data_IF_481165785583
#
_entry.id   IF_481165785583
#
_cell.length_a   1.000
_cell.length_b   1.000
_cell.length_c   1.000
_cell.angle_alpha   90.00
_cell.angle_beta   90.00
_cell.angle_gamma   90.00
#
_symmetry.space_group_name_H-M   'P 1'
#
loop_
_entity.id
_entity.type
_entity.pdbx_description
1 polymer ?
#
# COMPACT_ATOMS: atom_id res chain seq x y z
N UNK A 1 -11.38 4.51 -30.78
CA UNK A 1 -11.92 5.18 -29.08
C UNK A 1 -10.60 5.15 -28.70
N UNK A 2 -10.51 6.38 -27.78
CA UNK A 2 -9.16 6.67 -26.86
C UNK A 2 -9.32 5.74 -25.72
N UNK A 3 -7.68 5.64 -25.31
CA UNK A 3 -7.69 4.42 -24.27
C UNK A 3 -7.04 5.20 -22.88
N UNK A 4 -7.71 4.67 -21.78
CA UNK A 4 -7.36 5.16 -20.38
C UNK A 4 -5.52 4.42 -19.94
N UNK A 5 -5.28 5.52 -19.49
CA UNK A 5 -4.18 5.37 -18.85
C UNK A 5 -3.70 4.04 -18.67
N UNK A 6 -4.52 2.97 -17.68
CA UNK A 6 -4.29 1.75 -17.96
C UNK A 6 -3.90 1.15 -19.37
N UNK A 7 -4.71 1.22 -20.37
CA UNK A 7 -5.20 0.49 -21.41
C UNK A 7 -3.96 0.91 -22.39
N UNK A 8 -3.47 2.64 -22.22
CA UNK A 8 -2.07 2.26 -23.40
C UNK A 8 -1.14 1.42 -22.47
N UNK A 9 -0.55 1.37 -21.28
CA UNK A 9 0.41 0.72 -20.66
C UNK A 9 0.12 -1.12 -20.89
N UNK A 10 -0.76 -1.30 -20.88
CA UNK A 10 -1.33 -2.85 -21.29
C UNK A 10 -1.41 -3.10 -22.67
N UNK A 11 -1.84 -2.07 -23.36
CA UNK A 11 -1.38 -2.51 -24.85
C UNK A 11 -0.02 -2.21 -25.43
N UNK A 12 1.11 -1.27 -24.95
CA UNK A 12 2.74 -1.50 -24.81
C UNK A 12 2.72 -2.83 -24.55
N UNK A 13 2.83 -2.97 -23.38
CA UNK A 13 2.86 -4.56 -23.05
C UNK A 13 2.77 -5.69 -23.54
N UNK A 14 1.90 -5.54 -24.62
CA UNK A 14 1.07 -6.49 -25.45
C UNK A 14 1.46 -6.71 -26.46
N UNK A 15 2.46 -5.60 -27.06
CA UNK A 15 2.43 -5.38 -28.34
C UNK A 15 1.77 -4.93 -28.81
N UNK A 16 0.59 -4.44 -28.59
CA UNK A 16 -0.52 -4.16 -29.64
C UNK A 16 -0.34 -2.49 -29.49
N UNK A 17 -1.29 -2.16 -31.12
CA UNK A 17 -1.40 -0.52 -30.97
C UNK A 17 -2.63 -0.31 -30.00
N UNK A 18 -3.42 -0.84 -30.09
CA UNK A 18 -5.01 -0.40 -28.77
C UNK A 18 -5.31 -1.35 -28.49
N UNK A 19 -5.74 -1.33 -27.43
CA UNK A 19 -6.92 -2.78 -26.40
C UNK A 19 -8.69 -1.61 -25.71
N UNK A 20 -8.91 -2.99 -25.47
CA UNK A 20 -10.13 -2.38 -25.27
C UNK A 20 -10.69 -3.35 -24.20
N UNK A 21 -11.45 -2.60 -23.08
CA UNK A 21 -12.06 -3.38 -21.94
C UNK A 21 -12.53 -4.42 -22.45
N UNK A 22 -12.31 -5.63 -21.40
CA UNK A 22 -12.67 -6.99 -21.73
C UNK A 22 -12.14 -7.72 -22.30
N UNK A 23 -11.28 -6.92 -23.02
CA UNK A 23 -10.16 -7.89 -24.30
C UNK A 23 -9.40 -8.54 -23.45
N UNK A 24 -8.69 -9.57 -23.71
CA UNK A 24 -7.47 -11.00 -23.14
C UNK A 24 -6.61 -10.54 -24.04
N UNK A 25 -5.19 -10.55 -23.16
CA UNK A 25 -4.28 -10.02 -23.94
C UNK A 25 -3.08 -10.77 -23.19
N UNK A 26 -2.21 -11.36 -23.83
CA UNK A 26 -0.80 -11.35 -22.67
C UNK A 26 0.14 -10.32 -22.72
N UNK A 27 0.87 -9.87 -21.98
CA UNK A 27 1.48 -8.88 -21.19
C UNK A 27 2.46 -9.14 -20.88
N UNK A 28 3.84 -8.54 -21.68
CA UNK A 28 5.05 -8.82 -20.80
C UNK A 28 5.62 -8.14 -19.33
N UNK A 29 6.11 -9.05 -18.40
CA UNK A 29 6.28 -8.03 -16.94
C UNK A 29 7.38 -7.19 -17.20
N UNK A 30 7.32 -5.92 -16.59
CA UNK A 30 8.59 -5.56 -16.04
C UNK A 30 9.41 -6.60 -14.33
N UNK A 31 8.65 -6.40 -13.92
CA UNK A 31 8.84 -6.98 -12.79
C UNK A 31 7.51 -7.52 -11.81
N UNK A 32 7.89 -9.08 -11.31
CA UNK A 32 7.67 -10.15 -10.64
C UNK A 32 7.96 -9.71 -8.81
N UNK A 33 6.86 -9.76 -7.78
CA UNK A 33 7.19 -9.75 -6.76
C UNK A 33 6.52 -10.40 -5.83
N UNK A 34 6.88 -10.95 -4.62
CA UNK A 34 6.34 -11.46 -3.28
C UNK A 34 7.28 -11.35 -1.90
N UNK A 35 6.96 -11.76 -0.94
CA UNK A 35 7.32 -11.78 0.27
C UNK A 35 7.31 -12.97 1.01
N UNK A 36 7.74 -13.30 2.40
CA UNK A 36 8.14 -14.36 3.06
C UNK A 36 6.44 -15.31 3.41
N UNK A 37 5.89 -14.23 2.91
CA UNK A 37 4.38 -15.13 3.02
C UNK A 37 4.16 -16.04 1.49
N UNK A 38 4.40 -15.40 0.64
CA UNK A 38 3.44 -15.62 -0.90
C UNK A 38 4.42 -16.25 -1.86
N UNK A 39 5.74 -15.95 -1.84
CA UNK A 39 7.11 -16.27 -2.63
C UNK A 39 6.94 -18.26 -1.76
N UNK A 40 6.93 -18.69 -0.91
CA UNK A 40 7.16 -19.40 -0.29
C UNK A 40 6.29 -20.82 -1.52
N UNK A 41 5.02 -20.42 -1.33
CA UNK A 41 3.91 -21.04 -2.29
C UNK A 41 3.84 -20.68 -4.00
N UNK A 42 4.51 -20.10 -4.18
CA UNK A 42 4.70 -19.59 -5.52
C UNK A 42 6.58 -20.47 -6.39
N UNK A 43 6.88 -20.74 -5.15
CA UNK A 43 8.68 -21.55 -5.67
C UNK A 43 7.98 -23.27 -5.32
N UNK A 44 6.84 -23.53 -4.43
CA UNK A 44 6.12 -24.28 -4.37
C UNK A 44 5.51 -25.02 -5.63
N UNK A 45 4.81 -24.03 -6.39
CA UNK A 45 4.43 -23.96 -7.91
C UNK A 45 4.87 -24.14 -9.18
N UNK A 46 5.96 -23.31 -8.87
CA UNK A 46 7.06 -23.03 -9.67
C UNK A 46 7.57 -24.57 -9.85
N UNK A 47 8.35 -25.25 -9.03
CA UNK A 47 9.12 -26.05 -8.90
C UNK A 47 8.21 -27.51 -9.59
N UNK A 48 6.80 -27.51 -8.85
CA UNK A 48 5.92 -28.52 -9.50
C UNK A 48 5.76 -28.56 -10.65
N UNK A 49 5.46 -26.80 -11.67
CA UNK A 49 5.36 -26.82 -12.83
C UNK A 49 6.28 -27.26 -13.47
N UNK A 50 7.85 -27.78 -12.78
CA UNK A 50 9.23 -28.13 -13.77
C UNK A 50 9.88 -26.78 -14.62
N UNK A 51 9.40 -25.93 -14.24
CA UNK A 51 10.18 -24.85 -14.46
C UNK A 51 12.10 -24.88 -13.75
N UNK A 52 12.99 -24.81 -15.24
CA UNK A 52 14.17 -25.15 -14.62
C UNK A 52 15.00 -23.54 -14.78
N UNK A 53 14.42 -22.26 -14.77
CA UNK A 53 14.81 -20.98 -14.53
C UNK A 53 13.92 -20.00 -14.45
N UNK A 54 14.79 -18.82 -13.94
CA UNK A 54 13.57 -17.63 -13.91
C UNK A 54 13.69 -16.46 -15.42
N UNK A 55 13.08 -16.01 -15.56
CA UNK A 55 12.85 -15.80 -17.24
C UNK A 55 14.20 -14.04 -16.86
N UNK A 56 13.99 -13.69 -15.61
CA UNK A 56 15.35 -12.55 -15.56
C UNK A 56 15.37 -12.46 -14.19
N UNK A 57 16.74 -12.26 -13.55
CA UNK A 57 17.00 -11.87 -12.26
C UNK A 57 16.54 -10.78 -11.75
N UNK A 58 17.56 -9.74 -12.45
CA UNK A 58 17.29 -8.28 -12.07
C UNK A 58 15.21 -8.07 -11.94
N UNK A 59 14.90 -8.37 -12.99
CA UNK A 59 12.89 -8.41 -12.82
C UNK A 59 12.06 -9.41 -11.78
N UNK A 60 12.89 -9.45 -10.86
CA UNK A 60 12.30 -10.54 -9.95
C UNK A 60 12.40 -9.68 -8.32
N UNK A 61 11.78 -9.43 -7.68
CA UNK A 61 12.00 -8.73 -6.13
C UNK A 61 11.65 -9.61 -5.24
N UNK A 62 12.11 -10.12 -4.29
CA UNK A 62 11.64 -11.07 -2.87
C UNK A 62 12.26 -9.64 -1.78
N UNK A 63 10.92 -9.63 -1.21
CA UNK A 63 11.27 -9.08 0.51
C UNK A 63 10.87 -9.84 1.15
N UNK A 64 11.77 -9.96 2.21
CA UNK A 64 11.47 -10.58 3.74
C UNK A 64 10.90 -9.51 4.58
N UNK A 65 9.22 -9.55 4.70
CA UNK A 65 8.56 -8.48 5.25
C UNK A 65 7.64 -8.72 6.82
N UNK A 66 7.05 -9.97 6.36
CA UNK A 66 5.70 -10.11 7.14
C UNK A 66 6.01 -10.46 8.67
N UNK A 67 7.11 -11.55 8.67
CA UNK A 67 7.39 -12.63 9.66
C UNK A 67 9.32 -11.87 10.31
N UNK A 68 9.77 -11.08 9.74
CA UNK A 68 10.77 -11.21 10.17
C UNK A 68 11.28 -9.46 10.81
N UNK A 69 12.10 -10.02 11.75
CA UNK A 69 13.13 -11.17 12.25
C UNK A 69 12.10 -11.98 12.64
N UNK A 70 12.31 -13.13 12.39
CA UNK A 70 11.41 -14.15 12.67
C UNK A 70 10.72 -14.63 13.62
N UNK A 71 9.47 -14.79 13.64
CA UNK A 71 8.43 -15.07 14.84
C UNK A 71 8.30 -16.59 15.81
N UNK A 72 8.56 -17.48 14.84
CA UNK A 72 8.73 -18.70 15.01
C UNK A 72 9.27 -19.68 14.06
N UNK A 73 9.57 -20.86 13.80
CA UNK A 73 10.46 -21.79 13.50
C UNK A 73 9.28 -22.03 11.64
N UNK A 74 8.62 -21.83 11.75
CA UNK A 74 7.87 -21.92 10.52
C UNK A 74 8.03 -20.68 9.52
N UNK A 75 8.15 -19.80 10.05
CA UNK A 75 8.31 -18.24 9.23
C UNK A 75 10.06 -18.16 9.38
N UNK A 76 10.75 -18.94 9.74
CA UNK A 76 12.31 -19.18 9.44
C UNK A 76 12.37 -19.75 8.55
N UNK A 77 12.10 -21.52 8.43
CA UNK A 77 11.48 -21.65 7.28
C UNK A 77 11.26 -21.42 5.91
N UNK A 78 10.35 -20.43 5.82
CA UNK A 78 9.70 -19.71 4.95
C UNK A 78 10.94 -18.95 4.41
N UNK A 79 11.55 -18.03 5.47
CA UNK A 79 12.56 -16.70 5.21
C UNK A 79 13.93 -17.78 4.43
N UNK A 80 14.09 -19.03 4.83
CA UNK A 80 14.79 -19.74 4.38
C UNK A 80 14.88 -20.03 2.95
N UNK A 81 13.47 -20.75 2.35
CA UNK A 81 13.31 -20.92 1.21
C UNK A 81 13.13 -20.12 0.30
N UNK A 82 13.12 -18.57 0.58
CA UNK A 82 13.05 -17.31 -0.34
C UNK A 82 14.42 -17.59 -0.40
N UNK A 83 15.63 -17.59 0.56
CA UNK A 83 17.11 -17.44 0.42
C UNK A 83 17.49 -17.94 -0.18
N UNK A 84 17.34 -19.89 -0.10
CA UNK A 84 17.67 -20.84 -1.07
C UNK A 84 17.13 -20.54 -2.54
N UNK A 85 15.89 -20.06 -3.03
CA UNK A 85 15.33 -19.64 -4.45
C UNK A 85 16.37 -18.52 -4.58
N UNK A 86 16.21 -17.78 -4.07
CA UNK A 86 17.05 -16.53 -4.37
C UNK A 86 18.81 -16.55 -4.81
N UNK A 87 19.20 -17.20 -3.69
CA UNK A 87 20.54 -18.26 -4.59
C UNK A 87 20.74 -18.79 -5.18
N UNK A 88 19.79 -19.41 -5.53
CA UNK A 88 20.04 -20.68 -6.60
C UNK A 88 19.66 -20.19 -7.93
N UNK A 89 18.57 -18.93 -8.12
CA UNK A 89 18.42 -18.18 -9.28
C UNK A 89 19.51 -16.86 -9.26
N UNK A 90 19.94 -16.41 -8.51
CA UNK A 90 21.11 -15.49 -8.51
C UNK A 90 20.15 -14.05 -8.25
N UNK A 91 19.00 -14.08 -7.36
CA UNK A 91 17.91 -13.01 -8.13
C UNK A 91 18.44 -11.86 -7.46
N UNK A 92 18.58 -10.47 -7.71
CA UNK A 92 19.50 -9.44 -7.93
C UNK A 92 18.70 -8.49 -6.54
N UNK A 93 17.28 -8.66 -6.24
CA UNK A 93 16.25 -7.69 -5.70
C UNK A 93 15.97 -8.12 -4.40
N UNK A 94 16.68 -9.39 -3.48
CA UNK A 94 16.12 -9.66 -2.52
C UNK A 94 16.78 -8.96 -1.39
N UNK A 95 15.91 -8.72 -0.65
CA UNK A 95 15.88 -8.19 0.94
C UNK A 95 15.30 -8.37 2.37
N UNK A 96 16.52 -8.91 2.62
CA UNK A 96 16.42 -9.32 4.00
C UNK A 96 16.59 -8.56 5.27
N UNK A 97 16.45 -9.53 6.66
CA UNK A 97 17.16 -8.95 7.82
C UNK A 97 18.19 -7.60 7.63
N UNK A 98 17.77 -6.40 8.21
CA UNK A 98 19.21 -5.30 7.83
C UNK A 98 19.29 -4.92 6.61
N UNK A 99 18.14 -4.69 5.83
CA UNK A 99 17.86 -4.03 4.22
C UNK A 99 16.85 -4.22 4.19
N UNK A 100 15.67 -4.43 5.16
CA UNK A 100 14.32 -5.29 5.12
C UNK A 100 13.46 -3.52 4.93
N UNK A 101 12.42 -3.65 4.28
CA UNK A 101 11.13 -2.60 4.56
C UNK A 101 10.13 -3.75 3.98
N UNK A 102 8.93 -2.76 4.26
CA UNK A 102 7.49 -3.50 3.78
C UNK A 102 7.74 -3.05 2.21
N UNK A 103 7.72 -4.22 1.44
CA UNK A 103 7.79 -4.28 -0.06
C UNK A 103 6.87 -3.42 -1.07
N UNK A 104 6.01 -2.41 -0.45
CA UNK A 104 5.42 -1.41 -1.08
C UNK A 104 5.86 -0.13 -0.78
N UNK A 105 6.15 -0.14 0.28
CA UNK A 105 7.12 1.37 0.53
C UNK A 105 8.87 1.05 -0.02
N UNK A 106 9.48 -0.13 -0.11
CA UNK A 106 10.79 0.09 0.03
C UNK A 106 10.99 -0.58 -1.63
N UNK A 107 10.57 -1.14 -2.50
CA UNK A 107 10.19 -1.40 -3.85
C UNK A 107 10.43 0.35 -5.00
N UNK A 108 9.82 1.25 -4.30
CA UNK A 108 9.51 2.52 -4.70
C UNK A 108 10.60 3.20 -4.12
N UNK A 109 11.06 3.14 -3.18
CA UNK A 109 11.75 4.10 -2.17
C UNK A 109 13.39 3.69 -3.75
N UNK A 110 13.60 2.43 -3.35
CA UNK A 110 14.63 1.72 -4.20
C UNK A 110 15.06 1.76 -5.77
N UNK A 111 13.98 2.77 -5.93
CA UNK A 111 13.93 2.48 -7.88
C UNK A 111 14.10 1.39 -8.40
N UNK A 112 12.99 0.27 -7.88
CA UNK A 112 13.19 -0.94 -8.60
C UNK A 112 11.70 -1.03 -9.32
N UNK A 113 10.82 -0.36 -9.09
CA UNK A 113 9.47 -0.12 -10.13
C UNK A 113 9.70 1.37 -10.21
N UNK A 114 9.35 1.75 -11.90
CA UNK A 114 9.50 3.39 -12.32
C UNK A 114 8.39 3.10 -13.38
N UNK A 115 7.43 4.39 -13.73
CA UNK A 115 6.83 4.86 -14.42
C UNK A 115 7.00 3.85 -15.89
N UNK A 116 5.23 3.52 -15.80
CA UNK A 116 5.10 2.79 -17.29
C UNK A 116 5.33 1.22 -16.81
N UNK A 117 6.14 1.13 -16.12
CA UNK A 117 5.91 -0.58 -16.02
C UNK A 117 4.99 -1.72 -16.04
N UNK A 118 4.99 -3.10 -15.97
CA UNK A 118 3.70 -3.75 -15.99
C UNK A 118 4.53 -4.56 -14.74
N UNK A 119 3.77 -4.64 -13.26
CA UNK A 119 4.22 -5.06 -12.16
C UNK A 119 3.05 -6.48 -11.78
N UNK A 120 3.58 -7.50 -11.73
CA UNK A 120 2.68 -8.57 -10.55
C UNK A 120 3.42 -8.77 -9.27
N UNK A 121 2.25 -8.96 -8.53
CA UNK A 121 2.91 -8.90 -7.32
C UNK A 121 1.92 -10.50 -6.38
N UNK A 122 2.26 -11.44 -5.57
CA UNK A 122 1.76 -12.40 -4.51
C UNK A 122 1.04 -11.69 -3.34
N UNK A 123 0.73 -10.30 -4.01
CA UNK A 123 -0.04 -9.99 -2.46
C UNK A 123 -0.72 -8.30 -3.02
N UNK A 124 -1.97 -8.27 -2.57
CA UNK A 124 -2.96 -7.70 -3.01
C UNK A 124 -2.49 -6.15 -2.80
N UNK A 125 -1.58 -5.81 -2.18
CA UNK A 125 -1.25 -4.43 -2.55
C UNK A 125 -0.46 -4.17 -3.72
N UNK A 126 0.03 -4.75 -4.22
CA UNK A 126 0.83 -4.39 -5.40
C UNK A 126 0.29 -3.42 -5.88
N UNK A 127 -0.68 -3.03 -6.06
CA UNK A 127 -1.82 -1.91 -6.46
C UNK A 127 -0.96 -0.59 -6.71
N UNK A 128 -0.37 -0.76 -5.28
CA UNK A 128 0.24 0.63 -5.02
C UNK A 128 1.29 1.43 -5.96
N UNK A 129 1.94 0.55 -6.93
CA UNK A 129 3.07 1.29 -7.94
C UNK A 129 2.12 2.40 -9.08
N UNK A 130 0.69 2.24 -8.94
CA UNK A 130 0.16 3.07 -9.85
C UNK A 130 0.69 4.21 -9.74
N UNK A 131 0.35 4.62 -8.25
CA UNK A 131 0.84 6.09 -7.51
C UNK A 131 2.27 6.89 -8.50
N UNK A 132 3.06 6.08 -9.04
CA UNK A 132 4.28 6.33 -9.74
C UNK A 132 3.88 6.27 -11.82
N UNK A 133 2.51 5.77 -12.12
CA UNK A 133 1.92 5.49 -13.24
C UNK A 133 2.65 4.26 -13.54
N UNK A 134 2.41 3.80 -13.05
CA UNK A 134 2.64 1.80 -13.10
C UNK A 134 1.35 1.06 -13.79
N UNK A 135 1.12 0.01 -14.41
CA UNK A 135 0.02 -0.61 -14.15
C UNK A 135 0.88 -2.04 -13.04
N UNK A 136 0.22 -1.91 -11.83
CA UNK A 136 0.50 -3.00 -11.19
C UNK A 136 -0.54 -3.71 -10.38
N UNK A 137 -0.90 -4.75 -10.22
CA UNK A 137 -1.67 -5.30 -9.64
C UNK A 137 -1.51 -6.75 -8.63
N UNK A 138 -1.88 -7.32 -7.76
CA UNK A 138 -2.24 -8.80 -7.34
C UNK A 138 -2.74 -9.14 -7.92
N UNK A 139 -2.02 -10.79 -8.02
CA UNK A 139 -2.27 -12.18 -8.49
C UNK A 139 -1.83 -13.26 -7.14
N UNK A 140 -2.42 -14.24 -7.54
CA UNK A 140 -2.19 -15.91 -7.07
C UNK A 140 -1.04 -15.86 -6.99
N UNK A 141 -0.02 -16.54 -5.97
CA UNK A 141 0.81 -17.42 -6.31
C UNK A 141 1.05 -18.54 -7.43
N UNK A 142 0.69 -18.42 -7.59
CA UNK A 142 0.65 -19.56 -9.36
C UNK A 142 1.01 -18.85 -10.54
N UNK A 143 0.25 -18.07 -10.21
CA UNK A 143 0.69 -16.62 -11.44
C UNK A 143 1.86 -16.01 -11.31
N UNK A 144 2.19 -15.42 -10.48
CA UNK A 144 3.31 -15.33 -9.92
C UNK A 144 4.88 -16.47 -10.10
N UNK A 145 4.30 -17.31 -9.97
CA UNK A 145 5.29 -18.59 -10.54
C UNK A 145 5.57 -18.77 -11.63
N UNK A 146 4.40 -18.31 -12.49
CA UNK A 146 4.51 -18.37 -14.19
C UNK A 146 4.91 -17.17 -14.51
N UNK A 147 4.51 -16.07 -13.91
CA UNK A 147 5.53 -14.83 -14.50
C UNK A 147 6.89 -14.94 -13.59
N UNK A 148 7.55 -15.79 -12.82
CA UNK A 148 8.73 -15.89 -12.65
C UNK A 148 9.62 -16.29 -13.59
N UNK A 149 8.83 -17.37 -14.20
CA UNK A 149 9.45 -18.23 -15.20
C UNK A 149 9.26 -17.90 -16.32
N UNK A 150 8.43 -17.25 -17.10
CA UNK A 150 8.31 -16.47 -18.52
C UNK A 150 8.04 -15.24 -18.55
N UNK A 151 8.36 -14.68 -17.82
CA UNK A 151 8.16 -12.92 -17.56
C UNK A 151 6.76 -12.15 -18.26
N UNK A 152 5.73 -13.24 -18.37
CA UNK A 152 4.51 -13.18 -18.83
C UNK A 152 3.33 -13.36 -17.89
N UNK A 153 2.36 -12.44 -17.90
CA UNK A 153 1.13 -12.31 -17.49
C UNK A 153 0.13 -12.42 -18.44
N UNK A 154 -1.02 -12.81 -18.39
CA UNK A 154 -2.49 -12.61 -19.00
C UNK A 154 -3.26 -11.54 -18.07
N UNK A 155 -4.14 -11.22 -19.16
CA UNK A 155 -4.74 -10.36 -18.13
C UNK A 155 -6.32 -9.91 -18.98
N UNK A 156 -7.53 -9.94 -18.46
CA UNK A 156 -8.80 -8.72 -19.36
C UNK A 156 -7.91 -7.46 -19.06
N UNK A 157 -8.64 -7.01 -20.16
CA UNK A 157 -8.37 -5.48 -19.80
C UNK A 157 -9.25 -5.03 -19.05
N UNK A 158 -8.76 -3.75 -17.80
CA UNK A 158 -10.07 -3.69 -16.81
C UNK A 158 -10.62 -2.30 -17.71
N UNK A 159 -11.96 -2.32 -17.41
CA UNK A 159 -12.33 -0.72 -17.69
C UNK A 159 -11.86 0.34 -16.43
N UNK A 160 -12.30 1.69 -16.94
CA UNK A 160 -12.09 2.40 -15.89
C UNK A 160 -13.13 3.75 -15.50
N UNK A 161 -12.99 3.63 -13.76
CA UNK A 161 -13.22 4.55 -13.29
C UNK A 161 -12.46 6.04 -13.34
N UNK A 162 -13.20 6.98 -13.37
CA UNK A 162 -12.63 8.50 -13.64
C UNK A 162 -12.44 9.06 -12.30
N UNK A 163 -11.60 9.72 -11.51
CA UNK A 163 -11.85 10.20 -10.27
C UNK A 163 -11.30 11.75 -10.25
N UNK A 164 -11.73 12.82 -10.89
CA UNK A 164 -11.58 13.90 -11.14
C UNK A 164 -11.17 14.78 -9.66
N UNK A 165 -9.90 15.16 -9.01
CA UNK A 165 -9.90 15.75 -7.67
C UNK A 165 -9.66 17.26 -8.56
N UNK A 166 -10.44 18.23 -7.32
CA UNK A 166 -9.82 19.36 -7.06
C UNK A 166 -9.90 20.11 -5.66
N UNK A 167 -9.37 21.19 -5.89
CA UNK A 167 -8.99 21.41 -4.79
C UNK A 167 -7.56 21.05 -4.05
N UNK A 168 -7.21 21.47 -2.66
CA UNK A 168 -6.24 21.07 -2.14
C UNK A 168 -6.92 20.44 -0.68
N UNK A 169 -6.14 19.56 0.18
CA UNK A 169 -6.87 19.57 1.30
C UNK A 169 -6.78 20.46 2.45
N UNK A 170 -7.81 19.86 3.29
CA UNK A 170 -7.72 20.84 4.39
C UNK A 170 -6.74 20.09 5.36
N UNK A 171 -6.60 21.17 6.73
CA UNK A 171 -5.71 20.65 7.71
C UNK A 171 -5.83 18.70 8.02
N UNK A 172 -4.95 18.91 8.34
CA UNK A 172 -4.87 17.11 8.98
C UNK A 172 -5.88 16.32 8.12
N UNK A 173 -5.90 16.52 7.21
CA UNK A 173 -6.53 15.69 6.10
C UNK A 173 -5.35 15.07 5.32
N UNK A 174 -5.18 13.94 4.57
CA UNK A 174 -4.07 12.88 3.64
C UNK A 174 -4.89 12.25 2.80
N UNK A 175 -3.98 11.50 2.16
CA UNK A 175 -4.31 10.63 1.12
C UNK A 175 -5.15 9.18 1.65
N UNK A 176 -5.01 9.20 2.81
CA UNK A 176 -5.53 8.18 3.43
C UNK A 176 -7.32 8.92 4.05
N UNK A 177 -7.35 9.61 4.52
CA UNK A 177 -8.69 9.82 4.33
C UNK A 177 -9.43 10.24 3.12
N UNK A 178 -8.77 10.56 1.74
CA UNK A 178 -9.14 10.46 0.67
C UNK A 178 -9.78 9.11 -0.04
N UNK A 179 -9.03 8.28 0.01
CA UNK A 179 -8.99 6.75 -0.01
C UNK A 179 -10.37 5.98 0.52
N UNK A 180 -10.16 6.36 1.92
CA UNK A 180 -11.37 5.73 2.90
C UNK A 180 -12.70 6.59 2.22
N UNK A 181 -12.83 8.00 2.30
CA UNK A 181 -14.03 8.59 1.77
C UNK A 181 -14.43 7.64 0.39
N UNK A 182 -13.63 7.62 -0.68
CA UNK A 182 -13.95 7.08 -1.89
C UNK A 182 -14.66 5.62 -1.49
N UNK A 183 -13.82 4.86 -0.65
CA UNK A 183 -14.26 3.67 -0.55
C UNK A 183 -15.74 3.56 0.14
N UNK A 184 -15.81 4.59 0.92
CA UNK A 184 -17.05 4.40 1.40
C UNK A 184 -18.77 5.53 0.57
N UNK A 185 -17.83 6.02 0.07
CA UNK A 185 -18.83 6.26 -1.33
C UNK A 185 -19.33 5.35 -2.27
N UNK A 186 -18.31 4.32 -2.98
CA UNK A 186 -18.40 2.79 -3.92
C UNK A 186 -18.63 1.94 -3.34
N UNK A 187 -18.42 1.89 -2.17
CA UNK A 187 -18.22 0.30 -1.33
C UNK A 187 -17.12 -0.47 -1.67
N UNK A 188 -16.90 -1.69 -1.02
CA UNK A 188 -16.08 -2.59 -1.34
C UNK A 188 -15.68 -3.46 -2.55
N UNK A 189 -16.81 -3.25 -3.14
CA UNK A 189 -16.97 -3.61 -4.76
C UNK A 189 -17.13 -3.31 -5.89
N UNK A 190 -17.18 -1.53 -5.36
CA UNK A 190 -17.52 -0.73 -6.34
C UNK A 190 -16.90 -0.28 -7.85
N UNK A 191 -15.39 -0.76 -7.10
CA UNK A 191 -14.51 -0.80 -8.22
C UNK A 191 -14.22 -2.38 -9.08
N UNK A 192 -15.05 -3.38 -8.55
CA UNK A 192 -14.44 -4.55 -8.89
C UNK A 192 -13.85 -4.59 -10.48
N UNK A 193 -12.77 -5.19 -10.32
CA UNK A 193 -11.69 -5.46 -11.36
C UNK A 193 -11.92 -4.25 -12.43
N UNK A 194 -12.10 -2.95 -12.22
CA UNK A 194 -11.79 -1.96 -12.91
C UNK A 194 -10.51 -1.48 -12.44
N UNK A 195 -9.68 -0.14 -13.31
CA UNK A 195 -9.00 0.41 -12.77
C UNK A 195 -9.63 1.59 -12.12
N UNK A 196 -8.83 2.35 -11.13
CA UNK A 196 -9.40 3.55 -11.00
C UNK A 196 -8.22 4.92 -11.01
N UNK A 197 -8.57 5.50 -12.12
CA UNK A 197 -7.44 6.50 -12.73
C UNK A 197 -7.59 7.92 -11.97
N UNK A 198 -7.10 8.35 -11.67
CA UNK A 198 -7.26 9.84 -10.58
C UNK A 198 -6.50 10.87 -11.52
N UNK A 199 -7.40 12.22 -11.76
CA UNK A 199 -6.75 12.77 -12.84
C UNK A 199 -7.62 14.45 -11.70
N UNK A 200 -7.58 15.10 -12.95
CA UNK A 200 -7.82 16.68 -12.56
C UNK A 200 -7.07 17.99 -11.71
N UNK A 201 -7.15 18.98 -11.43
CA UNK A 201 -6.64 19.98 -10.75
C UNK A 201 -5.91 19.34 -9.33
N UNK A 202 -6.34 18.83 -8.91
CA UNK A 202 -6.19 18.24 -7.04
C UNK A 202 -5.09 17.29 -7.67
N UNK A 203 -5.02 16.65 -8.17
CA UNK A 203 -3.69 16.22 -8.43
C UNK A 203 -2.23 16.23 -7.77
N UNK A 204 -2.23 18.05 -8.49
CA UNK A 204 -1.01 18.46 -8.05
C UNK A 204 -0.65 18.87 -7.12
N UNK A 205 -1.28 18.71 -6.10
CA UNK A 205 -1.81 18.91 -4.44
C UNK A 205 -1.13 17.85 -3.57
N UNK A 206 -1.24 16.56 -4.13
CA UNK A 206 -1.25 15.17 -3.58
C UNK A 206 0.24 15.19 -3.50
N UNK A 207 0.93 14.86 -2.41
CA UNK A 207 2.44 14.33 -2.21
C UNK A 207 2.21 12.92 -2.64
N UNK A 208 3.86 12.57 -2.98
CA UNK A 208 3.97 10.63 -3.15
C UNK A 208 3.51 9.68 -2.28
N UNK A 209 3.28 10.36 -1.07
CA UNK A 209 3.07 9.40 -0.22
C UNK A 209 1.62 8.95 0.02
N UNK A 210 0.87 10.35 -0.19
CA UNK A 210 -0.66 10.39 -0.79
C UNK A 210 -1.34 9.45 -1.86
N UNK A 211 -0.54 9.91 -2.46
CA UNK A 211 -0.63 8.72 -4.29
C UNK A 211 -0.23 7.16 -3.77
N UNK A 212 0.87 7.05 -3.21
CA UNK A 212 1.29 5.73 -2.93
C UNK A 212 -0.05 5.26 -2.09
N UNK A 213 -0.41 5.55 -0.93
CA UNK A 213 -1.71 5.75 0.33
C UNK A 213 -2.61 5.06 -0.53
N UNK A 214 -3.43 6.45 -1.57
CA UNK A 214 -4.59 5.61 -2.63
C UNK A 214 -4.39 4.94 -3.30
N UNK A 215 -3.23 4.88 -4.18
CA UNK A 215 -3.19 3.14 -4.96
C UNK A 215 -3.29 1.74 -4.35
N UNK A 216 -2.19 1.84 -3.29
CA UNK A 216 -2.47 1.18 -1.91
C UNK A 216 -3.74 0.16 -1.83
N UNK A 217 -4.62 1.50 -1.46
CA UNK A 217 -5.72 0.88 -1.02
C UNK A 217 -7.05 0.65 -2.21
N UNK A 218 -6.62 0.81 -3.51
CA UNK A 218 -7.82 0.33 -4.33
C UNK A 218 -8.00 -0.71 -4.69
N UNK A 219 -7.64 -1.52 -4.18
CA UNK A 219 -7.91 -2.64 -4.17
C UNK A 219 -9.08 -3.25 -3.07
N UNK A 220 -9.07 -2.23 -1.76
CA UNK A 220 -10.46 -2.46 -1.20
C UNK A 220 -11.76 -2.01 -1.44
N UNK A 221 -11.69 -1.68 -3.18
CA UNK A 221 -12.70 -1.01 -3.68
C UNK A 221 -13.04 -1.88 -4.47
N UNK A 222 -12.03 -3.33 -4.47
CA UNK A 222 -12.08 -4.52 -5.54
C UNK A 222 -11.47 -4.25 -7.19
N UNK A 223 -10.49 -3.13 -6.68
CA UNK A 223 -10.38 -2.42 -8.12
C UNK A 223 -8.93 -3.72 -8.34
N UNK A 224 -8.52 -3.76 -9.46
CA UNK A 224 -6.86 -4.44 -10.35
C UNK A 224 -6.03 -3.63 -10.15
N UNK A 225 -5.83 -2.14 -9.94
CA UNK A 225 -4.95 -1.15 -9.41
C UNK A 225 -5.48 0.33 -9.74
N UNK A 226 -5.23 1.10 -8.54
CA UNK A 226 -5.34 2.82 -8.97
C UNK A 226 -3.72 3.38 -9.41
N UNK A 227 -4.38 4.13 -10.26
CA UNK A 227 -3.15 4.22 -10.84
C UNK A 227 -3.39 6.23 -11.33
N UNK A 228 -2.60 7.13 -11.12
CA UNK A 228 -2.15 8.56 -11.26
C UNK A 228 -1.26 9.06 -12.35
N UNK A 229 -1.42 9.64 -13.54
CA UNK A 229 -1.11 10.56 -14.36
C UNK A 229 0.35 10.83 -13.98
N UNK A 230 1.28 10.58 -14.74
CA UNK A 230 2.63 11.13 -14.19
C UNK A 230 2.99 12.97 -14.43
N UNK A 231 3.20 13.54 -13.25
CA UNK A 231 3.66 14.82 -13.36
C UNK A 231 4.37 15.47 -12.86
N UNK A 232 4.84 16.57 -12.49
CA UNK A 232 6.16 16.90 -11.75
C UNK A 232 6.56 16.20 -10.68
N UNK A 233 5.83 16.51 -9.77
CA UNK A 233 5.72 15.49 -8.42
C UNK A 233 6.69 14.09 -8.42
N UNK A 234 5.65 13.32 -9.32
CA UNK A 234 5.98 11.88 -9.69
C UNK A 234 7.74 11.86 -10.30
N UNK A 235 7.84 13.38 -11.70
CA UNK A 235 9.23 12.93 -12.35
C UNK A 235 10.46 13.13 -10.63
N UNK A 236 9.94 14.04 -9.82
CA UNK A 236 10.65 14.90 -8.89
C UNK A 236 10.96 13.86 -7.98
N UNK A 237 10.00 12.34 -7.91
CA UNK A 237 10.45 11.61 -6.77
C UNK A 237 10.98 10.53 -7.66
N UNK A 238 11.03 9.94 -8.75
CA UNK A 238 11.73 9.09 -9.68
C UNK A 238 12.96 9.44 -10.03
N UNK A 239 13.45 10.70 -9.66
CA UNK A 239 14.81 11.64 -10.36
C UNK A 239 16.18 10.89 -9.43
N UNK A 240 16.70 10.24 -9.82
CA UNK A 240 17.94 9.42 -9.29
C UNK A 240 18.07 8.39 -8.46
N UNK A 241 16.16 7.81 -8.48
CA UNK A 241 16.13 6.76 -7.75
C UNK A 241 15.78 5.39 -8.86
N UNK A 242 14.94 5.88 -9.92
CA UNK A 242 14.97 4.40 -10.59
C UNK A 242 16.12 4.30 -11.58
N UNK A 243 15.43 2.87 -11.27
CA UNK A 243 16.85 2.20 -11.94
C UNK A 243 16.99 1.72 -13.31
N UNK A 244 16.04 1.86 -14.23
CA UNK A 244 15.23 2.01 -16.07
C UNK A 244 14.63 3.34 -15.60
N UNK A 245 15.13 3.42 -16.97
CA UNK A 245 14.21 4.52 -18.23
C UNK A 245 12.77 4.48 -17.69
N UNK A 246 12.54 5.64 -17.01
CA UNK A 246 11.05 5.61 -17.16
C UNK A 246 9.83 5.78 -18.07
N UNK A 247 8.94 5.53 -18.85
CA UNK A 247 8.11 5.61 -19.50
C UNK A 247 7.19 6.30 -19.79
N UNK A 248 6.30 7.35 -20.14
CA UNK A 248 5.36 8.17 -19.58
C UNK A 248 4.68 7.84 -20.45
N UNK A 249 3.30 7.46 -20.03
CA UNK A 249 2.01 6.93 -20.72
C UNK A 249 1.37 8.34 -20.55
N UNK A 250 0.52 8.86 -20.91
CA UNK A 250 -1.06 9.32 -20.67
C UNK A 250 -2.24 9.23 -20.92
N UNK A 251 -3.62 9.25 -20.76
CA UNK A 251 -4.51 8.56 -21.44
C UNK A 251 -5.17 9.65 -22.51
N UNK A 252 -5.72 9.29 -23.66
CA UNK A 252 -5.73 9.31 -24.68
C UNK A 252 -7.23 11.01 -24.66
N UNK A 253 -7.49 12.09 -24.51
CA UNK A 253 -8.13 13.02 -24.56
C UNK A 253 -9.75 12.89 -24.37
N UNK A 254 -9.73 11.43 -25.35
CA UNK A 254 -11.40 10.95 -25.61
C UNK A 254 -11.37 9.63 -25.15
N UNK A 255 -10.55 9.46 -24.12
CA UNK A 255 -10.46 7.84 -22.97
C UNK A 255 -12.10 7.81 -22.94
N UNK A 256 -12.29 6.65 -22.75
CA UNK A 256 -13.49 6.32 -22.28
C UNK A 256 -13.70 5.77 -20.93
N UNK A 257 -14.48 6.32 -20.14
CA UNK A 257 -14.60 5.48 -18.54
C UNK A 257 -15.90 5.32 -18.25
N UNK A 258 -15.91 3.93 -17.65
CA UNK A 258 -17.40 3.83 -17.21
C UNK A 258 -17.95 4.90 -16.49
N UNK A 259 -17.35 5.51 -15.69
CA UNK A 259 -17.92 6.37 -14.33
C UNK A 259 -16.94 7.42 -14.34
N UNK A 260 -17.57 8.34 -14.43
CA UNK A 260 -16.47 9.47 -13.96
C UNK A 260 -17.71 9.56 -12.66
N UNK A 261 -16.33 10.53 -11.28
CA UNK A 261 -16.40 10.95 -10.12
C UNK A 261 -15.58 12.28 -9.22
N UNK A 262 -16.35 13.46 -9.36
CA UNK A 262 -16.16 14.31 -8.87
C UNK A 262 -15.60 14.34 -7.37
N UNK A 263 -14.44 14.91 -6.98
CA UNK A 263 -14.26 15.05 -5.59
C UNK A 263 -13.25 15.83 -4.93
N UNK A 264 -13.78 16.86 -4.23
CA UNK A 264 -13.48 18.52 -3.89
C UNK A 264 -12.33 18.30 -2.55
N UNK A 265 -11.19 18.38 -2.78
CA UNK A 265 -10.37 17.47 -1.90
C UNK A 265 -10.54 18.71 -0.26
N UNK A 266 -11.13 19.95 -0.67
CA UNK A 266 -11.14 20.71 0.51
C UNK A 266 -12.23 20.59 1.14
N UNK A 267 -13.22 19.78 0.62
CA UNK A 267 -14.29 19.19 1.32
C UNK A 267 -14.25 18.08 2.30
N UNK A 268 -13.76 17.47 2.13
CA UNK A 268 -12.99 16.01 3.15
C UNK A 268 -12.68 16.31 4.62
N UNK A 269 -13.11 15.67 5.36
CA UNK A 269 -12.80 16.15 6.44
C UNK A 269 -12.28 14.17 7.20
N UNK A 270 -11.24 14.68 8.38
CA UNK A 270 -10.62 13.38 9.22
C UNK A 270 -11.30 12.12 8.88
N UNK A 271 -11.17 10.90 8.54
CA UNK A 271 -12.40 9.96 8.33
C UNK A 271 -12.06 8.62 8.97
N UNK A 272 -12.43 7.59 9.49
CA UNK A 272 -12.70 6.64 10.23
C UNK A 272 -13.62 5.63 9.55
N UNK A 273 -12.74 4.67 9.32
CA UNK A 273 -13.37 3.42 8.83
C UNK A 273 -13.81 2.48 9.78
N UNK A 274 -15.09 2.04 10.05
CA UNK A 274 -15.57 1.30 11.47
C UNK A 274 -15.14 -0.13 11.40
N UNK A 275 -15.42 -1.13 12.12
CA UNK A 275 -15.48 -2.13 11.56
C UNK A 275 -16.83 -2.94 11.33
N UNK A 276 -16.65 -3.71 10.30
CA UNK A 276 -15.08 -4.66 9.83
C UNK A 276 -15.63 -4.85 8.39
N UNK A 277 -15.72 -3.38 7.84
CA UNK A 277 -15.41 -3.01 6.26
C UNK A 277 -14.62 -1.98 6.16
N UNK A 278 -13.52 -1.35 5.22
CA UNK A 278 -13.46 -0.54 4.87
C UNK A 278 -14.36 0.69 4.56
N UNK A 279 -15.73 0.17 3.94
CA UNK A 279 -16.87 1.06 3.63
C UNK A 279 -17.46 1.23 4.65
N UNK A 280 -17.21 1.27 5.91
CA UNK A 280 -17.88 1.53 6.86
C UNK A 280 -17.43 2.79 7.53
N UNK A 281 -17.47 4.40 6.81
CA UNK A 281 -16.48 5.36 6.85
C UNK A 281 -17.33 6.35 7.89
N UNK A 282 -16.61 7.27 8.44
CA UNK A 282 -17.28 8.06 9.12
C UNK A 282 -16.42 9.51 9.78
N UNK A 283 -17.13 10.69 10.15
CA UNK A 283 -15.99 11.42 10.28
C UNK A 283 -15.59 11.09 11.58
N UNK A 284 -14.08 11.64 12.08
CA UNK A 284 -13.45 11.04 12.74
C UNK A 284 -14.14 12.13 14.61
N UNK A 285 -14.96 12.72 14.24
CA UNK A 285 -15.22 13.78 14.88
C UNK A 285 -16.16 12.76 16.00
N UNK A 286 -17.46 11.96 15.32
CA UNK A 286 -18.09 11.03 15.70
C UNK A 286 -18.02 10.32 16.29
N UNK A 287 -16.59 9.75 16.60
CA UNK A 287 -16.26 8.62 17.52
C UNK A 287 -15.78 8.99 18.82
N UNK A 288 -15.81 10.33 19.13
CA UNK A 288 -15.58 10.74 20.55
C UNK A 288 -15.72 9.83 21.70
N UNK A 289 -17.14 9.03 21.58
CA UNK A 289 -17.24 8.09 22.82
C UNK A 289 -16.63 6.38 22.59
N UNK A 290 -15.76 5.98 21.65
CA UNK A 290 -15.55 5.05 21.57
C UNK A 290 -14.22 5.13 21.98
N UNK A 291 -13.94 4.22 22.91
CA UNK A 291 -12.64 4.00 23.66
C UNK A 291 -11.81 3.12 22.95
N UNK A 292 -10.44 3.42 22.93
CA UNK A 292 -9.91 2.48 22.59
C UNK A 292 -8.72 1.85 23.13
N UNK A 293 -7.72 0.39 22.81
CA UNK A 293 -6.93 0.05 23.21
C UNK A 293 -5.62 0.52 23.18
N UNK A 294 -5.45 0.14 21.83
CA UNK A 294 -4.50 0.01 21.26
C UNK A 294 -4.74 1.04 19.96
N UNK A 295 -3.06 2.07 19.48
CA UNK A 295 -2.76 2.25 17.98
C UNK A 295 -2.04 2.01 17.55
N UNK A 296 -1.98 1.47 15.97
CA UNK A 296 -0.60 0.99 15.19
C UNK A 296 -0.66 2.33 14.14
N UNK A 297 0.60 2.80 14.09
CA UNK A 297 0.81 3.49 13.05
C UNK A 297 2.14 3.16 12.37
N UNK A 298 1.56 3.01 10.98
CA UNK A 298 2.52 2.27 9.88
C UNK A 298 1.92 1.74 8.82
N UNK A 299 2.75 0.73 8.73
CA UNK A 299 2.30 -0.28 7.45
C UNK A 299 2.86 0.17 5.94
N UNK A 300 2.51 -0.98 5.10
CA UNK A 300 2.70 0.06 3.37
C UNK A 300 1.78 1.30 3.17
N UNK A 301 0.23 1.13 3.80
CA UNK A 301 -0.19 2.35 3.70
C UNK A 301 0.08 3.64 4.04
N UNK A 302 0.75 3.39 5.04
CA UNK A 302 0.90 4.83 6.26
C UNK A 302 1.97 4.67 7.32
N UNK A 303 3.46 4.36 6.43
CA UNK A 303 4.75 3.92 7.18
C UNK A 303 5.90 4.94 6.77
N UNK A 304 5.49 6.28 5.48
CA UNK A 304 6.40 6.78 4.89
C UNK A 304 7.35 8.11 6.03
N UNK A 305 8.26 8.69 5.40
CA UNK A 305 8.50 9.89 6.13
C UNK A 305 7.27 10.50 6.49
N UNK A 306 6.49 11.16 5.83
CA UNK A 306 5.69 12.21 6.05
C UNK A 306 4.37 11.34 6.69
N UNK A 307 4.23 10.16 7.13
CA UNK A 307 2.84 9.78 7.93
C UNK A 307 3.61 9.42 9.46
N UNK A 308 5.27 9.56 9.32
CA UNK A 308 6.07 9.75 10.82
C UNK A 308 5.86 11.23 11.38
N UNK A 309 6.42 12.01 9.84
CA UNK A 309 6.28 13.59 10.81
C UNK A 309 4.79 14.22 11.07
N UNK A 310 3.35 13.60 10.19
CA UNK A 310 1.87 13.73 10.92
C UNK A 310 1.88 13.10 12.32
N UNK A 311 1.77 11.95 12.69
CA UNK A 311 1.85 11.54 14.09
C UNK A 311 3.07 12.17 14.86
N UNK A 312 4.08 12.45 14.73
CA UNK A 312 5.23 13.17 15.48
C UNK A 312 4.77 14.54 15.58
N UNK A 313 4.24 14.94 14.82
CA UNK A 313 3.99 17.01 15.29
C UNK A 313 2.40 16.94 16.20
N UNK A 314 1.64 15.62 16.37
CA UNK A 314 0.83 15.39 17.72
C UNK A 314 1.41 14.65 18.84
N UNK A 315 2.21 13.60 18.82
CA UNK A 315 2.79 12.93 20.02
C UNK A 315 3.72 13.95 20.49
N UNK A 316 4.74 14.56 19.93
CA UNK A 316 5.55 15.52 20.74
C UNK A 316 5.64 16.21 21.83
N UNK A 317 6.22 15.68 22.80
CA UNK A 317 6.20 16.26 23.89
C UNK A 317 4.83 16.32 24.78
N UNK A 318 4.09 15.01 24.71
CA UNK A 318 2.75 14.47 25.23
C UNK A 318 2.93 13.32 25.40
N UNK A 319 2.18 12.68 26.32
CA UNK A 319 1.64 11.30 26.69
C UNK A 319 0.25 10.67 25.97
N UNK A 320 0.79 9.81 25.38
CA UNK A 320 -0.36 8.07 24.92
C UNK A 320 -1.33 8.33 26.22
N UNK A 321 -2.44 8.06 26.24
CA UNK A 321 -3.68 7.63 26.82
C UNK A 321 -3.45 6.61 27.74
N UNK A 322 -3.18 6.86 29.63
CA UNK A 322 -3.65 5.70 30.12
C UNK A 322 -3.99 4.22 29.53
N UNK A 323 -3.48 3.34 29.38
CA UNK A 323 -3.92 2.02 29.16
C UNK A 323 -4.08 1.68 27.85
N UNK A 324 -3.55 2.54 26.79
CA UNK A 324 -3.61 2.80 25.03
C UNK A 324 -2.14 2.17 24.94
N UNK A 325 -2.07 1.40 24.04
CA UNK A 325 -0.62 0.68 23.63
C UNK A 325 -0.81 1.63 22.42
N UNK A 326 0.68 2.31 21.97
CA UNK A 326 1.20 2.95 21.13
C UNK A 326 2.31 2.01 20.58
N UNK A 327 1.91 1.53 18.99
CA UNK A 327 3.10 0.86 17.82
C UNK A 327 3.41 1.43 17.06
N UNK A 328 4.32 2.49 16.77
CA UNK A 328 4.91 3.17 15.43
C UNK A 328 6.07 1.91 14.73
N UNK A 329 5.73 1.67 13.33
CA UNK A 329 6.60 1.07 12.18
C UNK A 329 6.77 2.41 11.22
N UNK A 330 7.97 2.42 10.90
CA UNK A 330 8.50 3.30 9.81
C UNK A 330 8.53 2.33 8.64
N UNK A 331 8.16 1.98 7.74
CA UNK A 331 8.08 1.13 6.54
C UNK A 331 9.31 0.81 6.11
N UNK A 332 10.33 1.62 5.96
CA UNK A 332 11.35 1.03 5.60
C UNK A 332 12.73 1.30 6.84
N UNK A 333 14.10 0.82 6.51
CA UNK A 333 15.19 0.87 7.31
C UNK A 333 15.77 2.46 7.12
N UNK A 334 15.70 2.92 5.54
CA UNK A 334 15.60 4.40 5.66
C UNK A 334 14.89 5.39 6.20
N UNK A 335 13.15 5.37 6.24
CA UNK A 335 12.49 5.67 6.96
C UNK A 335 12.81 5.72 8.88
N UNK A 336 13.30 4.42 9.06
CA UNK A 336 13.69 4.56 10.23
C UNK A 336 14.76 5.18 10.60
N UNK A 337 16.10 4.88 9.98
CA UNK A 337 17.25 5.64 10.32
C UNK A 337 16.87 7.49 10.20
N UNK A 338 16.09 8.07 9.49
CA UNK A 338 15.48 9.14 9.61
C UNK A 338 14.67 9.70 10.75
N UNK A 339 13.93 8.74 11.12
CA UNK A 339 13.31 9.04 12.34
C UNK A 339 14.53 8.90 13.60
N UNK A 340 15.41 8.18 13.77
CA UNK A 340 16.39 8.34 14.69
C UNK A 340 17.14 9.51 14.60
N UNK A 341 17.26 10.02 13.05
CA UNK A 341 18.57 11.36 13.01
C UNK A 341 17.59 12.38 13.28
N UNK A 342 16.05 12.39 13.00
CA UNK A 342 15.60 13.64 13.84
C UNK A 342 14.80 13.67 14.88
N UNK A 343 15.29 12.92 15.78
CA UNK A 343 14.88 12.90 17.59
C UNK A 343 13.50 12.19 17.55
N UNK A 344 12.76 11.86 16.45
CA UNK A 344 11.17 11.39 16.61
C UNK A 344 11.19 10.27 16.69
N UNK A 345 12.37 9.37 16.81
CA UNK A 345 12.13 7.77 17.85
C UNK A 345 11.70 8.14 19.53
N UNK A 346 12.94 9.11 19.34
CA UNK A 346 12.89 9.29 21.58
C UNK A 346 11.40 9.95 21.74
N UNK A 347 10.84 11.43 20.55
CA UNK A 347 10.00 11.86 21.10
C UNK A 347 8.87 10.57 20.70
N UNK A 348 8.86 9.46 20.42
CA UNK A 348 7.52 8.41 20.73
C UNK A 348 7.72 7.58 21.63
N UNK A 349 9.12 7.35 21.78
CA UNK A 349 8.92 6.74 22.83
C UNK A 349 8.84 7.48 24.46
N UNK A 350 9.32 8.72 24.20
CA UNK A 350 8.73 9.57 25.48
C UNK A 350 7.16 9.74 25.53
N UNK A 351 6.66 9.29 24.73
CA UNK A 351 5.11 9.60 24.37
C UNK A 351 4.63 8.51 25.18
N UNK A 352 5.40 7.86 25.46
CA UNK A 352 4.74 6.39 25.69
C UNK A 352 4.39 4.90 24.81
N UNK A 353 5.24 5.30 23.17
CA UNK A 353 4.87 4.40 22.19
C UNK A 353 5.80 3.23 22.35
N UNK A 354 6.11 2.11 21.68
CA UNK A 354 7.14 1.20 21.36
C UNK A 354 7.34 1.57 19.73
N UNK A 355 8.66 2.30 19.26
CA UNK A 355 9.08 2.01 18.31
C UNK A 355 9.50 0.88 16.98
N UNK A 356 9.04 -0.16 16.06
CA UNK A 356 9.25 -1.36 15.81
C UNK A 356 10.19 -1.47 14.48
N UNK A 357 11.17 -1.77 14.50
CA UNK A 357 11.93 -2.58 13.24
C UNK A 357 10.09 -2.59 11.85
N UNK A 358 10.72 -2.13 10.45
CA UNK A 358 9.94 -2.45 9.96
C UNK A 358 9.20 -3.39 9.52
N UNK A 359 8.01 -3.80 9.41
CA UNK A 359 7.25 -5.05 8.87
C UNK A 359 5.75 -5.07 8.80
N UNK A 360 5.31 -5.60 7.83
CA UNK A 360 4.38 -5.84 7.45
C UNK A 360 2.92 -6.58 8.32
N UNK A 361 3.33 -7.37 9.46
CA UNK A 361 3.05 -8.37 10.31
C UNK A 361 1.78 -8.17 11.20
N UNK A 362 1.89 -6.60 12.09
CA UNK A 362 0.70 -6.26 12.46
C UNK A 362 -0.30 -6.39 12.07
N UNK A 363 -0.61 -5.66 10.12
CA UNK A 363 -1.68 -5.46 9.34
C UNK A 363 -2.82 -6.77 9.61
N UNK A 364 -1.94 -7.94 9.57
CA UNK A 364 -2.68 -9.02 9.20
C UNK A 364 -2.82 -10.03 10.81
N UNK A 365 -2.69 -9.50 11.76
CA UNK A 365 -2.30 -10.65 13.32
C UNK A 365 -1.44 -11.26 13.10
N UNK A 366 -0.40 -11.45 12.36
CA UNK A 366 1.09 -12.29 12.37
C UNK A 366 1.91 -12.46 12.91
N UNK A 367 2.32 -11.11 13.20
CA UNK A 367 3.56 -10.82 13.94
C UNK A 367 3.62 -10.34 15.56
N UNK A 368 3.41 -8.93 15.80
CA UNK A 368 3.33 -7.64 16.91
C UNK A 368 2.15 -7.54 17.24
N UNK A 369 1.75 -6.40 18.10
CA UNK A 369 0.77 -5.90 18.20
C UNK A 369 -0.66 -6.77 18.00
N UNK A 370 -1.12 -8.08 18.59
CA UNK A 370 -2.19 -8.82 18.25
C UNK A 370 -3.13 -7.77 19.43
N UNK A 371 -4.26 -8.07 18.70
CA UNK A 371 -5.49 -7.99 19.51
C UNK A 371 -6.30 -9.40 20.23
N UNK A 372 -6.33 -9.22 21.82
CA UNK A 372 -7.66 -9.96 22.38
C UNK A 372 -8.76 -9.48 22.15
N UNK A 373 -9.92 -10.82 22.77
CA UNK A 373 -10.73 -10.11 22.54
C UNK A 373 -11.47 -9.10 23.12
N UNK A 374 -12.40 -8.35 22.09
CA UNK A 374 -13.06 -7.41 22.55
C UNK A 374 -12.19 -5.97 22.60
N UNK A 375 -10.96 -6.16 22.48
CA UNK A 375 -9.43 -5.54 22.05
C UNK A 375 -10.26 -4.12 20.78
N UNK A 376 -10.10 -2.77 20.51
CA UNK A 376 -10.43 -2.08 19.99
C UNK A 376 -8.84 -1.00 20.02
N UNK A 377 -8.87 -1.52 18.39
CA UNK A 377 -7.30 -0.65 17.80
C UNK A 377 -7.49 0.42 16.42
N UNK A 378 -7.29 1.47 16.88
CA UNK A 378 -7.49 2.78 15.70
C UNK A 378 -6.06 2.05 14.90
N UNK A 379 -6.23 1.84 13.71
CA UNK A 379 -4.53 1.31 12.59
C UNK A 379 -4.53 2.24 11.52
N UNK A 380 -3.56 2.95 10.87
CA UNK A 380 -3.59 2.92 9.52
C UNK A 380 -2.89 2.03 8.67
N UNK A 381 -3.30 0.95 8.85
CA UNK A 381 -3.15 -0.24 7.64
C UNK A 381 -4.22 -0.31 7.21
N UNK A 382 -4.25 -1.05 6.26
CA UNK A 382 -5.68 -0.90 4.65
C UNK A 382 -6.74 -1.82 5.23
N UNK A 383 -6.58 -2.99 6.03
CA UNK A 383 -8.02 -3.98 5.98
C UNK A 383 -8.36 -3.82 7.81
N UNK A 384 -9.31 -4.08 7.52
CA UNK A 384 -9.94 -3.94 9.14
C UNK A 384 -11.35 -5.60 9.43
N UNK A 385 -11.14 -6.55 8.45
CA UNK A 385 -12.12 -7.36 9.00
C UNK A 385 -11.98 -7.65 9.77
N UNK A 386 -13.36 -8.82 10.32
CA UNK A 386 -13.40 -10.05 11.05
C UNK A 386 -11.95 -10.50 11.50
N UNK A 387 -11.37 -10.46 12.51
CA UNK A 387 -10.24 -10.88 13.14
C UNK A 387 -8.88 -10.66 12.53
N UNK A 388 -9.50 -9.50 11.76
CA UNK A 388 -7.95 -8.69 11.06
C UNK A 388 -6.37 -8.72 11.66
N UNK A 389 -6.91 -8.36 12.74
CA UNK A 389 -5.27 -7.79 13.90
C UNK A 389 -5.88 -9.31 15.32
N UNK A 390 -6.56 -10.20 15.15
CA UNK A 390 -5.78 -10.63 16.41
C UNK A 390 -7.19 -11.71 16.70
N UNK A 391 -7.45 -11.73 17.70
CA UNK A 391 -9.18 -12.21 17.94
C UNK A 391 -10.62 -11.58 17.18
N UNK A 392 -11.55 -12.56 16.77
CA UNK A 392 -12.44 -12.63 15.86
C UNK A 392 -13.26 -11.44 16.24
N UNK A 393 -13.22 -11.26 17.65
CA UNK A 393 -14.22 -9.95 18.22
C UNK A 393 -13.83 -8.99 18.83
N UNK A 394 -12.17 -8.94 17.92
CA UNK A 394 -11.21 -7.37 18.03
C UNK A 394 -12.38 -6.05 17.05
N UNK A 395 -12.04 -5.16 17.33
CA UNK A 395 -12.40 -4.01 16.05
C UNK A 395 -11.09 -3.44 15.62
N UNK A 396 -11.15 -3.27 14.83
CA UNK A 396 -10.14 -2.47 13.97
C UNK A 396 -10.64 -1.27 13.29
N UNK A 397 -10.17 -0.26 13.85
CA UNK A 397 -10.73 1.04 12.86
C UNK A 397 -9.49 1.66 12.07
N UNK A 398 -9.74 1.80 10.89
CA UNK A 398 -8.93 2.03 9.89
C UNK A 398 -8.82 4.27 9.89
N UNK A 399 -7.83 4.49 9.84
CA UNK A 399 -7.44 5.89 10.11
C UNK A 399 -5.83 6.70 9.68
N UNK A 400 -5.92 7.67 9.10
CA UNK A 400 -5.36 8.72 8.76
C UNK A 400 -3.95 8.30 10.09
N UNK A 401 -2.39 8.45 9.99
CA UNK A 401 -1.21 8.66 10.99
C UNK A 401 -1.85 10.19 12.39
N UNK A 402 -2.27 10.83 11.86
CA UNK A 402 -3.18 12.08 12.30
C UNK A 402 -4.10 11.71 13.50
N UNK A 403 -5.31 10.82 12.60
CA UNK A 403 -6.40 10.43 13.70
C UNK A 403 -5.85 9.27 14.28
N UNK A 404 -4.87 8.79 14.07
CA UNK A 404 -4.58 7.79 15.55
C UNK A 404 -3.73 8.17 16.52
N UNK A 405 -2.86 9.15 16.02
CA UNK A 405 -1.92 9.95 17.14
C UNK A 405 -2.84 10.89 18.17
N UNK A 406 -3.70 11.40 17.38
CA UNK A 406 -5.12 12.05 18.14
C UNK A 406 -5.56 11.22 18.96
N UNK A 407 -5.90 10.12 18.87
CA UNK A 407 -7.06 9.24 19.56
C UNK A 407 -6.08 8.41 20.60
N UNK A 408 -4.86 8.17 19.96
CA UNK A 408 -3.84 7.55 20.97
C UNK A 408 -3.33 8.73 22.41
N UNK A 409 -3.66 9.84 22.36
CA UNK A 409 -3.26 11.15 23.16
C UNK A 409 -4.99 11.08 24.19
N UNK A 410 -6.12 10.61 23.88
CA UNK A 410 -7.33 10.79 23.91
C UNK A 410 -7.60 9.66 24.77
N UNK A 411 -6.93 8.28 24.25
CA UNK A 411 -7.89 6.80 24.51
C UNK A 411 -9.07 6.58 24.10
N UNK A 412 -9.87 7.19 23.04
CA UNK A 412 -10.58 7.41 22.35
C UNK A 412 -10.74 8.03 20.88
N UNK A 413 -11.60 7.46 19.94
CA UNK A 413 -11.38 8.02 18.32
C UNK A 413 -11.36 9.60 18.14
N UNK A 414 -10.71 10.21 17.82
CA UNK A 414 -10.47 11.85 17.92
C UNK A 414 -10.27 12.49 16.44
N UNK A 415 -10.88 13.47 16.53
CA UNK A 415 -10.39 14.69 14.97
C UNK A 415 -9.22 15.55 15.35
N UNK A 416 -8.14 14.71 14.58
CA UNK A 416 -6.88 15.75 15.12
C UNK A 416 -6.60 16.98 14.89
N UNK A 417 -7.87 17.67 14.69
CA UNK A 417 -7.96 19.13 14.39
C UNK A 417 -8.33 19.95 15.91
N UNK A 418 -8.57 18.75 16.29
CA UNK A 418 -8.97 18.99 18.57
C UNK A 418 -8.11 19.25 19.12
N UNK A 419 -7.19 18.67 19.10
CA UNK A 419 -5.58 18.05 19.84
C UNK A 419 -4.66 18.96 19.12
#
# INVERSE_FOLDING_TARGET
MGMTLTQKILAAHAGLAEVKAGQLINAKLDLVLGNDITTPVAINEFEKAGFDGVFDKEHIAIVLDHFVPNKDIKSATQSKQCREFANKYDILNFYDVGQMGIEHALLPEKGIVTAGDCVIGADSHTCTYGALGAFSTGVGSTDMAAGMATGMAWFKVPAAIQFVLKGKFGPRVSGKDLILHIIGQIGVDGALYKSMEFTGPGVASLTMDDRLCVCNMAIEAGAKNGIFPVDETTRAYLKGRSQREPVFYEADPDAVYEQTIEIVLSQLEPTVSYPHLPENTHHAAEGKTIKIDQVVIGSCTNGRLEDMEAAYNILKGRHIAKGVRGIIIPATMAVYKECILRGWTTAFIDAGCIVSTPTCGPCLGGYMGILAEGERCVSTTNRNFVGRMGHVKSEVYLASPATAAASALTGYITDPRTV
#
